data_IF_458560582738
#
_entry.id   IF_458560582738
#
_cell.length_a   1.000
_cell.length_b   1.000
_cell.length_c   1.000
_cell.angle_alpha   90.00
_cell.angle_beta   90.00
_cell.angle_gamma   90.00
#
_symmetry.space_group_name_H-M   'P 1'
#
loop_
_entity.id
_entity.type
_entity.pdbx_description
1 polymer ?
#
# COMPACT_ATOMS: atom_id res chain seq x y z
N UNK A 1 -14.38 62.19 -21.38
CA UNK A 1 -14.98 61.13 -20.52
C UNK A 1 -15.08 60.16 -21.11
N UNK A 2 -14.14 58.99 -21.16
CA UNK A 2 -14.55 57.85 -21.76
C UNK A 2 -14.56 56.68 -20.56
N UNK A 3 -15.22 55.90 -20.59
CA UNK A 3 -15.79 54.97 -19.35
C UNK A 3 -14.92 53.73 -19.87
N UNK A 4 -13.90 53.80 -18.52
CA UNK A 4 -12.85 52.32 -18.65
C UNK A 4 -14.44 50.96 -17.97
N UNK A 5 -14.48 49.99 -19.62
CA UNK A 5 -14.88 48.96 -19.07
C UNK A 5 -14.23 48.06 -18.18
N UNK A 6 -14.52 47.36 -17.25
CA UNK A 6 -13.41 46.64 -16.14
C UNK A 6 -13.94 45.21 -17.19
N UNK A 7 -13.63 44.29 -17.78
CA UNK A 7 -13.88 42.70 -18.04
C UNK A 7 -13.18 42.07 -17.05
N UNK A 8 -14.57 41.53 -16.02
CA UNK A 8 -14.30 40.45 -15.34
C UNK A 8 -14.64 39.41 -16.00
N UNK A 9 -13.24 38.70 -16.06
CA UNK A 9 -13.04 37.67 -16.79
C UNK A 9 -13.75 36.76 -15.68
N UNK A 10 -14.79 36.05 -15.72
CA UNK A 10 -15.40 34.98 -14.82
C UNK A 10 -14.53 33.73 -15.64
N UNK A 11 -13.79 33.49 -14.71
CA UNK A 11 -13.27 32.06 -14.34
C UNK A 11 -14.13 31.18 -14.18
N UNK A 12 -14.77 30.35 -15.01
CA UNK A 12 -16.05 29.40 -14.86
C UNK A 12 -14.95 28.02 -14.18
N UNK A 13 -14.87 27.71 -12.85
CA UNK A 13 -14.06 26.99 -11.86
C UNK A 13 -13.91 25.54 -13.23
N UNK A 14 -13.30 24.97 -13.73
CA UNK A 14 -13.22 23.99 -14.43
C UNK A 14 -14.05 22.56 -13.69
N UNK A 15 -14.93 21.64 -14.35
CA UNK A 15 -15.59 21.39 -13.62
C UNK A 15 -14.65 20.12 -12.99
N UNK A 16 -14.26 19.75 -11.97
CA UNK A 16 -13.95 18.70 -11.15
C UNK A 16 -13.85 17.33 -11.99
N UNK A 17 -12.89 17.13 -11.94
CA UNK A 17 -12.41 15.78 -13.26
C UNK A 17 -12.92 14.61 -12.02
N UNK A 18 -13.79 13.87 -12.75
CA UNK A 18 -13.77 12.30 -11.92
C UNK A 18 -12.82 12.11 -11.57
N UNK A 19 -12.08 10.78 -11.08
CA UNK A 19 -11.05 10.14 -10.49
C UNK A 19 -11.18 9.27 -11.77
N UNK A 20 -10.18 9.40 -12.48
CA UNK A 20 -9.28 8.79 -13.64
C UNK A 20 -9.66 6.59 -12.97
N UNK A 21 -9.85 6.14 -13.17
CA UNK A 21 -10.35 4.66 -12.99
C UNK A 21 -8.72 3.82 -13.49
N UNK A 22 -8.59 3.05 -12.71
CA UNK A 22 -6.86 2.51 -13.16
C UNK A 22 -7.53 1.16 -13.96
N UNK A 23 -7.25 1.46 -14.96
CA UNK A 23 -7.27 0.09 -15.80
C UNK A 23 -6.54 -0.56 -16.61
N UNK A 24 -6.40 -1.38 -16.74
CA UNK A 24 -5.52 -2.62 -17.19
C UNK A 24 -6.05 -3.57 -18.65
N UNK A 25 -5.63 -3.24 -19.50
CA UNK A 25 -6.21 -4.06 -20.51
C UNK A 25 -5.65 -4.74 -21.67
N UNK A 26 -5.38 -6.30 -21.10
CA UNK A 26 -4.45 -7.36 -22.02
C UNK A 26 -2.98 -6.56 -21.91
N UNK A 27 -2.36 -6.53 -20.68
CA UNK A 27 -1.09 -5.65 -20.06
C UNK A 27 -0.15 -7.31 -20.09
N UNK A 28 1.01 -7.00 -21.14
CA UNK A 28 2.11 -7.45 -21.22
C UNK A 28 3.26 -7.20 -20.61
N UNK A 29 4.30 -7.66 -19.47
CA UNK A 29 5.61 -7.32 -19.79
C UNK A 29 6.31 -7.98 -19.64
N UNK A 30 7.67 -8.44 -20.29
CA UNK A 30 8.37 -9.41 -20.51
C UNK A 30 9.86 -9.13 -19.81
N UNK A 31 10.54 -10.15 -19.63
CA UNK A 31 11.88 -9.80 -19.40
C UNK A 31 12.91 -11.20 -20.41
N UNK A 32 13.62 -10.72 -21.42
CA UNK A 32 13.89 -11.65 -22.23
C UNK A 32 12.21 -12.58 -23.22
N UNK A 33 12.52 -13.52 -22.93
CA UNK A 33 11.78 -14.84 -23.34
C UNK A 33 10.55 -14.95 -22.41
N UNK A 34 10.67 -14.28 -20.63
CA UNK A 34 9.67 -15.06 -19.69
C UNK A 34 8.91 -13.84 -19.92
N UNK A 35 7.44 -13.95 -19.90
CA UNK A 35 6.44 -13.17 -19.94
C UNK A 35 6.02 -12.78 -17.68
N UNK A 36 6.18 -11.42 -17.34
CA UNK A 36 6.14 -11.43 -16.40
C UNK A 36 4.84 -11.04 -15.93
N UNK A 37 4.39 -10.16 -16.51
CA UNK A 37 2.95 -9.77 -17.06
C UNK A 37 1.92 -10.86 -18.36
N UNK A 38 1.62 -11.38 -17.79
CA UNK A 38 1.00 -12.40 -19.41
C UNK A 38 -0.71 -11.58 -19.50
N UNK A 39 -1.04 -10.60 -20.24
CA UNK A 39 -2.38 -10.54 -20.87
C UNK A 39 -3.48 -10.36 -19.90
N UNK A 40 -2.87 -9.23 -18.93
CA UNK A 40 -3.64 -9.28 -17.46
C UNK A 40 -4.69 -7.54 -17.49
N UNK A 41 -5.15 -8.31 -17.04
CA UNK A 41 -7.01 -7.49 -17.43
C UNK A 41 -7.52 -7.22 -15.67
N UNK A 42 -6.97 -5.97 -15.33
CA UNK A 42 -7.46 -5.18 -13.75
C UNK A 42 -7.90 -3.77 -14.01
N UNK A 43 -9.12 -3.48 -13.35
CA UNK A 43 -9.99 -2.90 -12.96
C UNK A 43 -10.04 -2.49 -11.38
N UNK A 44 -9.07 -0.90 -11.07
CA UNK A 44 -9.84 -0.52 -9.36
C UNK A 44 -10.92 0.46 -9.21
N UNK A 45 -11.46 0.35 -8.70
CA UNK A 45 -12.39 1.59 -8.47
C UNK A 45 -11.44 2.96 -7.93
N UNK A 46 -12.25 3.95 -7.99
CA UNK A 46 -11.63 5.09 -7.36
C UNK A 46 -12.04 4.61 -5.64
N UNK A 47 -11.27 5.09 -4.61
CA UNK A 47 -11.60 4.55 -3.33
C UNK A 47 -11.52 3.36 -2.74
N UNK A 48 -11.52 1.91 -3.73
CA UNK A 48 -11.40 1.04 -3.48
C UNK A 48 -10.05 0.92 -2.96
N UNK A 49 -9.78 -0.52 -2.28
CA UNK A 49 -8.79 -0.67 -1.50
C UNK A 49 -8.77 -2.19 -2.10
N UNK A 50 -7.52 -2.63 -2.65
CA UNK A 50 -7.51 -3.62 -3.48
C UNK A 50 -5.79 -4.63 -2.61
N UNK A 51 -6.07 -5.90 -2.43
CA UNK A 51 -4.61 -6.17 -2.25
C UNK A 51 -4.55 -7.46 -3.58
N UNK A 52 -3.34 -7.63 -2.96
CA UNK A 52 -2.62 -8.47 -4.54
C UNK A 52 -2.24 -9.43 -4.00
N UNK A 53 -2.32 -10.59 -3.33
CA UNK A 53 -1.26 -11.77 -3.36
C UNK A 53 -1.23 -12.54 -3.92
N UNK A 54 0.09 -13.21 -4.11
CA UNK A 54 0.79 -14.29 -4.94
C UNK A 54 2.42 -14.64 -4.36
N UNK A 55 2.78 -15.82 -4.68
CA UNK A 55 3.73 -16.64 -4.62
C UNK A 55 5.30 -15.86 -4.96
N UNK A 56 6.57 -15.82 -4.70
CA UNK A 56 7.32 -15.23 -5.13
C UNK A 56 7.79 -14.93 -6.72
N UNK A 57 7.98 -14.42 -7.52
CA UNK A 57 8.25 -13.87 -9.10
C UNK A 57 6.80 -14.21 -9.99
N UNK A 58 5.69 -14.01 -8.94
CA UNK A 58 4.29 -14.33 -9.60
C UNK A 58 4.03 -12.67 -10.31
N UNK A 59 4.48 -11.63 -10.25
CA UNK A 59 4.74 -10.64 -10.96
C UNK A 59 4.40 -9.23 -10.25
N UNK A 60 4.00 -9.57 -8.73
CA UNK A 60 3.63 -8.28 -8.34
C UNK A 60 3.88 -6.98 -7.93
N UNK A 61 5.22 -7.21 -7.97
CA UNK A 61 6.32 -6.03 -7.79
C UNK A 61 6.58 -5.69 -9.37
N UNK A 62 6.65 -6.46 -10.37
CA UNK A 62 6.62 -6.03 -11.81
C UNK A 62 4.89 -4.97 -11.87
N UNK A 63 4.30 -5.71 -11.64
CA UNK A 63 2.65 -5.08 -12.00
C UNK A 63 2.54 -3.35 -11.17
N UNK A 64 2.97 -3.19 -10.01
CA UNK A 64 3.32 -2.54 -9.31
C UNK A 64 3.99 -1.42 -9.14
N UNK A 65 5.23 -1.82 -10.43
CA UNK A 65 6.36 -0.69 -10.70
C UNK A 65 5.72 0.18 -12.49
N UNK A 66 5.12 -0.85 -12.88
CA UNK A 66 4.29 -0.61 -14.14
C UNK A 66 3.52 0.85 -13.55
N UNK A 67 2.32 0.06 -12.50
CA UNK A 67 1.41 1.05 -12.54
C UNK A 67 1.73 2.25 -11.49
N UNK A 68 3.43 2.53 -10.56
CA UNK A 68 3.85 3.50 -10.56
C UNK A 68 4.11 4.78 -11.81
N UNK A 69 4.79 3.94 -12.78
CA UNK A 69 5.35 4.06 -14.36
C UNK A 69 6.68 4.34 -13.45
N UNK A 70 7.25 3.37 -13.34
CA UNK A 70 8.83 3.56 -12.78
C UNK A 70 8.96 1.91 -13.69
N UNK A 71 8.54 1.65 -14.35
CA UNK A 71 8.50 0.41 -15.79
C UNK A 71 8.01 0.53 -16.93
N UNK A 72 8.14 0.21 -17.71
CA UNK A 72 6.87 0.20 -19.45
C UNK A 72 6.18 -1.04 -19.09
N UNK A 73 4.97 -1.36 -19.94
CA UNK A 73 4.87 -2.31 -20.64
C UNK A 73 4.89 -2.95 -21.98
N UNK A 74 4.97 -3.72 -22.53
CA UNK A 74 5.34 -4.30 -23.72
C UNK A 74 4.11 -4.95 -24.17
N UNK A 75 3.34 -4.39 -24.55
CA UNK A 75 2.16 -4.20 -25.05
C UNK A 75 0.92 -4.55 -23.96
N UNK A 76 -0.82 -3.45 -24.42
CA UNK A 76 -1.66 -3.49 -24.45
C UNK A 76 -2.00 -2.28 -23.75
N UNK A 77 -3.04 -1.73 -22.99
CA UNK A 77 -3.14 -0.42 -22.45
C UNK A 77 -3.42 -0.43 -20.98
N UNK A 78 -2.20 0.54 -20.53
CA UNK A 78 -2.54 1.02 -18.81
C UNK A 78 -3.17 2.39 -18.88
N UNK A 79 -3.95 2.82 -18.03
CA UNK A 79 -4.77 3.56 -17.73
C UNK A 79 -4.38 4.07 -16.13
N UNK A 80 -3.73 5.12 -16.02
CA UNK A 80 -3.66 5.03 -14.40
C UNK A 80 -3.58 6.87 -14.09
N UNK A 81 -4.21 6.89 -12.83
CA UNK A 81 -4.08 8.83 -12.55
C UNK A 81 -2.79 8.87 -12.16
N UNK A 82 -2.40 10.15 -13.09
CA UNK A 82 -1.22 11.27 -12.65
C UNK A 82 -1.14 11.26 -11.64
N UNK A 83 -1.63 11.62 -10.40
CA UNK A 83 -1.96 11.98 -8.82
C UNK A 83 -1.68 10.31 -8.29
N UNK A 84 -0.34 9.81 -8.33
CA UNK A 84 -0.22 8.44 -7.37
C UNK A 84 0.98 8.61 -6.83
N UNK A 85 1.52 7.72 -6.02
CA UNK A 85 2.03 7.41 -5.12
C UNK A 85 2.57 5.94 -4.63
N UNK A 86 3.98 5.86 -4.38
CA UNK A 86 4.46 4.85 -4.48
C UNK A 86 5.54 4.30 -2.95
N UNK A 87 4.49 3.64 -1.85
CA UNK A 87 5.54 3.33 -0.68
C UNK A 87 6.20 1.70 -1.10
N UNK A 88 7.69 1.90 -0.70
CA UNK A 88 8.07 0.29 -0.80
C UNK A 88 8.29 0.01 0.66
N UNK A 89 9.05 -1.43 0.44
CA UNK A 89 9.64 -2.22 1.65
C UNK A 89 10.17 -1.49 2.41
N UNK A 90 11.47 -1.02 1.44
CA UNK A 90 12.30 0.03 2.04
C UNK A 90 11.82 1.38 2.09
N UNK A 91 11.99 2.00 3.23
CA UNK A 91 11.45 3.54 3.57
C UNK A 91 11.91 4.53 2.01
N UNK A 92 12.94 3.99 1.72
CA UNK A 92 13.96 4.73 0.69
C UNK A 92 13.91 6.11 1.07
N UNK A 93 14.44 6.94 2.22
CA UNK A 93 14.35 8.23 2.53
C UNK A 93 15.78 8.45 2.46
N UNK A 94 15.79 9.60 1.93
CA UNK A 94 17.25 10.91 1.41
C UNK A 94 18.11 10.62 2.68
N UNK A 95 19.45 9.78 3.37
CA UNK A 95 19.48 9.83 4.46
C UNK A 95 20.33 11.48 5.24
N UNK A 96 20.45 11.82 4.03
CA UNK A 96 21.33 13.40 4.24
C UNK A 96 20.00 14.42 4.58
N UNK A 97 18.81 14.10 4.61
CA UNK A 97 17.61 14.63 4.87
C UNK A 97 16.59 15.02 5.48
N UNK A 98 16.80 15.66 6.83
CA UNK A 98 15.44 15.13 7.91
C UNK A 98 14.10 15.20 7.39
N UNK A 99 13.54 14.30 8.27
CA UNK A 99 11.45 13.80 7.91
C UNK A 99 10.85 14.77 6.74
N UNK A 100 10.90 15.83 7.50
CA UNK A 100 10.44 17.14 7.06
C UNK A 100 10.81 17.31 5.27
N UNK A 101 12.31 17.18 5.21
CA UNK A 101 12.76 17.19 3.75
C UNK A 101 12.45 16.39 2.90
N UNK A 102 12.43 14.84 3.87
CA UNK A 102 11.77 13.19 3.24
C UNK A 102 10.79 13.99 2.08
N UNK A 103 9.68 14.05 3.40
CA UNK A 103 8.56 14.43 3.33
C UNK A 103 7.82 15.24 2.05
N UNK A 104 8.12 16.54 1.61
CA UNK A 104 8.01 17.23 0.48
C UNK A 104 9.12 17.19 -0.17
N UNK A 105 9.76 15.86 -0.78
CA UNK A 105 10.97 16.06 -1.48
C UNK A 105 10.32 16.37 -2.92
N UNK A 106 10.97 17.12 -3.93
CA UNK A 106 10.45 17.28 -5.23
C UNK A 106 8.89 17.80 -5.70
N UNK A 107 8.68 18.52 -4.43
CA UNK A 107 7.49 19.57 -4.53
C UNK A 107 7.89 20.99 -4.39
N UNK A 108 7.06 21.46 -5.28
CA UNK A 108 7.64 22.75 -5.26
C UNK A 108 5.99 23.76 -4.58
N UNK A 109 6.07 23.98 -3.65
CA UNK A 109 5.08 24.72 -2.37
C UNK A 109 5.31 25.40 -1.79
N UNK A 110 4.82 26.64 -1.48
CA UNK A 110 4.86 27.98 -0.70
C UNK A 110 5.81 27.52 0.74
N UNK A 111 4.95 26.95 1.23
CA UNK A 111 5.17 26.12 3.00
C UNK A 111 5.56 25.26 3.07
N UNK A 112 6.84 24.58 2.11
CA UNK A 112 7.13 23.12 2.55
C UNK A 112 7.10 22.55 4.42
N UNK A 113 7.57 23.34 5.00
CA UNK A 113 7.74 23.04 6.24
C UNK A 113 5.80 22.57 6.96
N UNK A 114 5.49 23.80 6.83
CA UNK A 114 4.16 23.45 7.20
C UNK A 114 3.47 22.10 7.24
N UNK A 115 3.71 22.17 5.57
CA UNK A 115 2.96 20.62 4.84
C UNK A 115 3.32 19.74 5.17
N UNK A 116 4.73 19.75 5.56
CA UNK A 116 5.43 18.65 6.44
C UNK A 116 4.99 17.96 7.35
N UNK A 117 4.97 18.91 7.94
CA UNK A 117 4.21 19.06 9.90
C UNK A 117 3.35 18.35 9.79
N UNK A 118 1.89 18.91 8.97
CA UNK A 118 0.83 18.63 8.92
C UNK A 118 1.10 17.13 8.12
N UNK A 119 1.13 16.55 7.43
CA UNK A 119 1.45 14.72 6.97
C UNK A 119 2.29 14.64 7.85
N UNK A 120 3.13 14.52 8.31
CA UNK A 120 3.99 14.21 9.47
C UNK A 120 3.08 13.98 11.12
N UNK A 121 2.26 14.91 11.22
CA UNK A 121 0.92 14.81 12.58
C UNK A 121 0.10 13.72 11.56
N UNK A 122 -0.54 13.85 10.34
CA UNK A 122 -1.16 12.34 10.49
C UNK A 122 -0.71 11.25 10.53
N UNK A 123 0.53 10.99 10.13
CA UNK A 123 1.76 9.60 10.86
C UNK A 123 1.73 9.40 12.36
N UNK A 124 1.66 10.48 13.27
CA UNK A 124 1.58 10.35 14.71
C UNK A 124 3.37 10.94 14.61
N UNK A 125 3.97 11.49 13.91
CA UNK A 125 5.08 12.05 13.95
C UNK A 125 5.41 13.24 13.88
N UNK A 126 4.86 14.24 14.33
CA UNK A 126 4.72 15.58 14.33
C UNK A 126 6.30 16.18 15.40
N UNK A 127 6.52 15.10 16.05
CA UNK A 127 7.52 15.54 17.47
C UNK A 127 9.04 15.24 16.75
N UNK A 128 9.33 14.21 15.81
CA UNK A 128 10.26 13.69 14.77
C UNK A 128 10.31 14.84 13.50
N UNK A 129 9.89 15.98 13.43
CA UNK A 129 9.64 17.02 12.40
C UNK A 129 11.75 16.84 11.88
N UNK A 130 12.03 16.82 12.70
CA UNK A 130 13.82 17.54 12.24
C UNK A 130 14.41 16.13 12.23
N UNK A 131 14.11 15.22 12.40
CA UNK A 131 14.65 13.97 12.85
C UNK A 131 15.50 13.32 11.30
N UNK A 132 16.47 12.95 11.38
CA UNK A 132 17.40 11.91 10.03
C UNK A 132 16.76 10.57 10.33
N UNK A 133 16.84 9.93 9.26
CA UNK A 133 16.40 8.64 9.37
C UNK A 133 17.11 7.54 9.69
N UNK A 134 18.64 7.84 10.18
CA UNK A 134 19.23 7.06 10.79
C UNK A 134 19.01 7.27 12.16
N UNK A 135 17.75 7.62 12.52
CA UNK A 135 17.89 8.32 13.99
C UNK A 135 16.22 7.78 14.17
N UNK A 136 15.79 7.09 13.21
CA UNK A 136 14.35 6.98 13.41
C UNK A 136 14.23 5.19 13.37
N UNK A 137 13.35 4.65 13.85
CA UNK A 137 12.89 3.54 13.71
C UNK A 137 12.69 2.71 12.52
N UNK A 138 12.28 1.65 12.39
CA UNK A 138 12.14 1.18 10.93
C UNK A 138 10.45 1.57 10.85
N UNK A 139 9.59 1.46 12.43
CA UNK A 139 8.19 1.82 12.03
C UNK A 139 8.38 3.75 11.55
N UNK A 140 8.69 4.16 12.30
CA UNK A 140 8.88 5.27 12.05
C UNK A 140 9.60 6.22 10.82
N UNK A 141 10.48 5.13 10.01
CA UNK A 141 10.93 5.59 8.92
C UNK A 141 9.89 5.12 7.38
N UNK A 142 9.36 3.85 8.26
CA UNK A 142 8.01 3.87 7.38
C UNK A 142 6.87 4.81 7.08
N UNK A 143 6.39 5.27 8.09
CA UNK A 143 5.64 6.03 8.43
C UNK A 143 6.09 7.87 7.81
N UNK A 144 7.29 8.06 7.77
CA UNK A 144 7.68 9.14 7.03
C UNK A 144 7.25 8.77 5.31
N UNK A 145 7.58 7.66 5.15
CA UNK A 145 7.74 7.10 3.54
C UNK A 145 5.87 7.29 3.37
N UNK A 146 5.42 6.83 4.07
CA UNK A 146 4.18 6.91 3.93
C UNK A 146 3.53 8.65 3.70
N UNK A 147 4.09 9.65 4.75
CA UNK A 147 3.90 10.84 4.98
C UNK A 147 4.28 11.54 3.49
N UNK A 148 5.15 11.18 2.82
CA UNK A 148 5.64 11.37 1.71
C UNK A 148 5.17 10.95 0.52
N UNK A 149 4.16 9.80 0.79
CA UNK A 149 3.18 9.57 -0.29
C UNK A 149 1.82 10.69 -0.41
N UNK A 150 1.34 10.48 0.90
CA UNK A 150 -0.08 10.88 1.33
C UNK A 150 -0.38 12.50 0.77
N UNK A 151 1.07 13.68 1.74
CA UNK A 151 1.48 14.59 0.94
C UNK A 151 1.06 15.64 -0.42
N UNK A 152 1.24 14.23 -1.21
CA UNK A 152 0.87 14.39 -2.61
C UNK A 152 -0.82 14.51 -3.36
N UNK A 153 -1.42 14.06 -2.30
CA UNK A 153 -2.54 13.71 -2.46
C UNK A 153 -3.14 12.99 -3.67
N UNK A 154 -2.74 11.71 -3.69
CA UNK A 154 -2.62 10.43 -4.53
C UNK A 154 -3.97 10.05 -4.98
N UNK A 155 -4.40 10.24 -5.89
CA UNK A 155 -5.64 8.93 -6.08
C UNK A 155 -5.55 7.81 -6.35
N UNK A 156 -4.33 7.33 -6.33
CA UNK A 156 -3.28 5.95 -6.15
C UNK A 156 -2.61 5.68 -5.47
N UNK A 157 -2.54 5.26 -4.64
CA UNK A 157 -1.69 4.77 -3.42
C UNK A 157 -1.29 3.53 -3.69
N UNK A 158 0.08 3.20 -3.97
CA UNK A 158 0.51 1.99 -3.94
C UNK A 158 1.74 1.31 -3.06
N UNK A 159 1.26 0.32 -2.07
CA UNK A 159 1.96 -0.24 -1.30
C UNK A 159 2.39 -1.39 -1.23
N UNK A 160 3.95 -1.41 -1.45
CA UNK A 160 4.67 -2.83 -2.00
C UNK A 160 5.76 -3.47 -0.35
N UNK A 161 4.40 -4.41 -0.11
CA UNK A 161 4.87 -5.02 1.29
C UNK A 161 5.45 -4.17 2.81
N UNK A 162 4.79 -3.05 2.75
CA UNK A 162 4.87 -2.04 3.69
C UNK A 162 5.26 -2.32 5.37
N UNK A 163 4.64 -3.86 5.40
CA UNK A 163 4.91 -4.18 6.61
C UNK A 163 5.94 -5.31 6.93
N UNK A 164 6.47 -5.54 5.90
CA UNK A 164 7.29 -6.99 6.05
C UNK A 164 8.36 -6.66 7.01
N UNK A 165 9.25 -5.45 7.37
CA UNK A 165 9.60 -5.56 8.31
C UNK A 165 9.17 -4.71 9.50
N UNK A 166 8.37 -5.22 10.04
CA UNK A 166 7.52 -4.46 11.12
C UNK A 166 8.23 -5.27 12.17
N UNK A 167 7.83 -5.33 13.26
CA UNK A 167 7.58 -6.05 14.55
C UNK A 167 6.41 -6.22 14.79
N UNK A 168 5.07 -7.34 15.56
CA UNK A 168 4.15 -7.74 15.40
C UNK A 168 3.38 -6.64 15.95
N UNK A 169 3.72 -5.75 17.07
CA UNK A 169 2.73 -4.40 17.61
C UNK A 169 2.91 -3.58 16.57
N UNK A 170 3.75 -3.24 16.29
CA UNK A 170 4.06 -2.20 15.03
C UNK A 170 3.39 -2.36 13.60
N UNK A 171 3.17 -3.01 13.51
CA UNK A 171 2.57 -3.69 12.60
C UNK A 171 0.98 -3.38 12.65
N UNK A 172 0.54 -4.08 13.55
CA UNK A 172 -0.95 -3.71 14.30
C UNK A 172 -0.95 -2.23 13.82
N UNK A 173 -0.27 -1.47 14.64
CA UNK A 173 -0.48 -0.08 14.52
C UNK A 173 -0.68 0.69 13.26
N UNK A 174 0.24 -0.01 11.97
CA UNK A 174 0.47 0.62 11.15
C UNK A 174 -0.58 0.34 9.89
N UNK A 175 -1.35 -1.10 10.48
CA UNK A 175 -2.94 -1.47 9.70
C UNK A 175 -3.94 -0.15 10.18
N UNK A 176 -3.95 0.02 11.31
CA UNK A 176 -5.25 0.86 11.83
C UNK A 176 -5.01 2.11 11.11
N UNK A 177 -3.41 2.60 11.38
CA UNK A 177 -3.27 4.10 11.00
C UNK A 177 -3.47 4.16 8.92
N UNK A 178 -2.99 3.06 8.25
CA UNK A 178 -3.56 3.00 6.72
C UNK A 178 -4.61 3.12 6.61
N UNK A 179 -6.10 2.19 7.32
CA UNK A 179 -7.44 2.54 7.41
C UNK A 179 -7.82 3.95 7.47
N UNK A 180 -7.26 4.81 8.53
CA UNK A 180 -7.38 5.72 8.97
C UNK A 180 -6.95 6.44 8.11
N UNK A 181 -6.11 6.72 7.20
CA UNK A 181 -5.64 7.62 6.21
C UNK A 181 -6.20 7.19 5.11
N UNK A 182 -6.58 6.24 4.48
CA UNK A 182 -7.14 5.62 3.73
C UNK A 182 -8.85 6.16 3.86
N UNK A 183 -9.17 6.19 4.72
CA UNK A 183 -10.74 6.61 5.18
C UNK A 183 -10.71 8.17 5.14
N UNK A 184 -9.65 8.68 5.27
CA UNK A 184 -9.58 10.09 5.79
C UNK A 184 -9.39 10.88 3.77
N UNK A 185 -8.43 10.32 3.14
CA UNK A 185 -7.80 10.39 1.84
C UNK A 185 -8.71 10.23 0.45
N UNK A 186 -9.25 8.25 0.78
CA UNK A 186 -10.15 8.08 -0.07
C UNK A 186 -9.60 8.16 -1.58
N UNK A 187 -7.91 7.19 -1.69
CA UNK A 187 -7.22 7.05 -2.86
C UNK A 187 -7.88 5.36 -3.09
N UNK A 188 -7.70 5.55 -4.29
CA UNK A 188 -7.59 3.99 -4.90
C UNK A 188 -6.74 3.84 -3.96
N UNK A 189 -6.77 2.33 -3.51
CA UNK A 189 -4.81 1.06 -3.08
C UNK A 189 -4.64 0.33 -3.58
N UNK A 190 -3.91 -0.11 -4.04
CA UNK A 190 -3.04 -1.28 -4.39
C UNK A 190 -1.90 -1.83 -3.40
N UNK A 191 -2.03 -2.98 -2.84
CA UNK A 191 -1.39 -3.08 -1.26
C UNK A 191 -0.74 -4.58 -2.39
N UNK A 192 0.09 -4.83 -2.07
CA UNK A 192 0.88 -5.71 -2.20
C UNK A 192 1.66 -6.80 -1.34
N UNK A 193 1.17 -7.66 -0.60
CA UNK A 193 1.08 -8.29 0.60
C UNK A 193 1.72 -9.71 0.01
N UNK A 194 2.30 -10.54 0.79
CA UNK A 194 2.50 -12.29 0.89
C UNK A 194 1.46 -12.99 2.45
N UNK A 195 1.49 -11.82 3.06
CA UNK A 195 0.31 -12.27 4.19
C UNK A 195 -1.37 -11.79 3.82
N UNK A 196 -1.78 -13.40 3.97
CA UNK A 196 -3.06 -13.98 3.84
C UNK A 196 -4.13 -13.01 4.88
N UNK A 197 -3.53 -12.66 5.71
CA UNK A 197 -4.17 -11.96 6.85
C UNK A 197 -3.85 -10.47 6.49
N UNK A 198 -3.14 -9.93 6.36
CA UNK A 198 -3.59 -8.68 6.16
C UNK A 198 -3.93 -8.26 4.71
N UNK A 199 -4.34 -8.90 3.88
CA UNK A 199 -4.74 -8.70 2.95
C UNK A 199 -6.30 -9.04 3.39
N UNK A 200 -7.08 -9.78 3.72
CA UNK A 200 -8.14 -10.00 4.44
C UNK A 200 -8.36 -8.57 5.28
N UNK A 201 -7.76 -8.03 6.21
CA UNK A 201 -7.85 -7.15 7.32
C UNK A 201 -8.12 -5.73 6.62
N UNK A 202 -7.38 -5.31 5.34
CA UNK A 202 -7.30 -3.91 4.53
C UNK A 202 -8.08 -3.67 3.67
N UNK A 203 -8.23 -5.21 2.89
CA UNK A 203 -8.83 -4.96 1.40
C UNK A 203 -10.03 -5.14 1.47
N UNK A 204 -10.88 -4.34 0.17
CA UNK A 204 -12.28 -4.99 -0.22
C UNK A 204 -12.02 -5.90 -0.77
N UNK A 205 -11.35 -6.51 -1.73
CA UNK A 205 -11.27 -7.12 -2.73
C UNK A 205 -9.82 -7.78 -2.49
N UNK A 206 -9.37 -8.82 -2.82
CA UNK A 206 -8.03 -9.89 -2.88
C UNK A 206 -7.95 -10.33 -4.42
N UNK A 207 -6.66 -10.03 -5.20
CA UNK A 207 -6.51 -11.10 -6.05
C UNK A 207 -5.17 -11.76 -5.75
N UNK A 208 -5.24 -12.63 -6.20
CA UNK A 208 -4.89 -14.03 -6.14
C UNK A 208 -3.85 -13.85 -7.93
N UNK A 209 -2.47 -13.69 -7.36
CA UNK A 209 -1.82 -12.99 -8.93
C UNK A 209 -0.74 -14.39 -8.90
N UNK A 210 -0.71 -15.31 -10.41
CA UNK A 210 -0.08 -16.47 -10.65
C UNK A 210 0.43 -16.76 -11.91
N UNK A 211 1.60 -16.49 -11.93
CA UNK A 211 2.63 -16.71 -13.25
C UNK A 211 2.01 -15.33 -14.32
N UNK A 212 1.91 -14.61 -13.89
CA UNK A 212 1.74 -12.86 -14.52
C UNK A 212 0.15 -12.80 -14.52
N UNK A 213 -0.62 -13.84 -14.27
CA UNK A 213 -2.02 -13.96 -14.57
C UNK A 213 -2.99 -13.50 -13.15
N UNK A 214 -4.25 -13.36 -12.93
CA UNK A 214 -5.34 -13.46 -11.81
C UNK A 214 -5.65 -14.76 -12.43
N UNK A 215 -5.51 -15.58 -11.41
CA UNK A 215 -5.84 -17.02 -11.09
C UNK A 215 -7.48 -16.67 -10.20
N UNK A 216 -7.47 -15.81 -9.28
CA UNK A 216 -8.78 -15.36 -8.67
C UNK A 216 -8.94 -14.37 -7.88
N UNK A 217 -9.85 -13.92 -8.16
CA UNK A 217 -10.55 -12.96 -7.21
C UNK A 217 -11.38 -13.19 -6.09
N UNK A 218 -11.20 -12.88 -5.04
CA UNK A 218 -12.11 -12.85 -3.59
C UNK A 218 -12.56 -11.39 -3.21
N UNK A 219 -13.73 -11.09 -2.71
CA UNK A 219 -14.59 -10.17 -2.33
C UNK A 219 -14.62 -9.88 -1.19
N UNK A 220 -14.27 -9.39 0.15
CA UNK A 220 -14.05 -9.54 1.23
C UNK A 220 -15.42 -8.72 2.34
N UNK A 221 -16.34 -9.40 1.97
CA UNK A 221 -17.74 -9.18 2.73
C UNK A 221 -17.92 -9.25 4.12
N UNK A 222 -16.38 -8.64 4.58
CA UNK A 222 -16.39 -8.55 6.20
C UNK A 222 -16.50 -6.81 6.13
N UNK A 223 -17.45 -6.65 7.50
CA UNK A 223 -17.67 -4.94 7.76
C UNK A 223 -16.33 -4.70 8.29
N UNK A 224 -15.82 -3.32 8.11
CA UNK A 224 -14.74 -2.79 8.49
C UNK A 224 -14.36 -2.76 9.57
N UNK A 225 -13.49 -2.51 10.39
CA UNK A 225 -12.54 -2.67 11.59
C UNK A 225 -12.63 -4.36 12.28
N UNK A 226 -12.05 -4.85 10.89
CA UNK A 226 -11.92 -6.55 10.86
C UNK A 226 -10.81 -6.68 11.85
N UNK A 227 -10.98 -8.47 12.49
CA UNK A 227 -10.42 -8.74 13.22
C UNK A 227 -10.25 -10.16 12.83
N UNK A 228 -9.05 -10.96 13.32
CA UNK A 228 -8.86 -12.43 13.17
C UNK A 228 -9.72 -13.72 13.45
N UNK A 229 -10.61 -12.44 14.85
CA UNK A 229 -12.17 -13.93 15.10
C UNK A 229 -12.74 -13.37 14.93
N UNK A 230 -13.33 -12.42 13.58
CA UNK A 230 -14.75 -11.95 13.57
C UNK A 230 -15.22 -13.44 12.49
N UNK A 231 -16.36 -13.57 12.76
CA UNK A 231 -16.99 -14.20 11.68
C UNK A 231 -16.94 -14.57 10.32
N UNK A 232 -16.43 -15.63 9.45
CA UNK A 232 -16.35 -15.67 8.38
C UNK A 232 -14.84 -15.38 7.72
N UNK A 233 -13.90 -14.63 9.20
CA UNK A 233 -12.85 -14.34 8.67
C UNK A 233 -11.78 -15.89 8.05
N UNK A 234 -12.08 -16.65 9.28
CA UNK A 234 -11.54 -18.26 8.98
C UNK A 234 -11.80 -18.78 7.66
N UNK A 235 -12.69 -18.62 7.68
CA UNK A 235 -13.44 -19.75 5.92
C UNK A 235 -12.46 -18.65 4.77
N UNK A 236 -12.47 -17.18 4.75
CA UNK A 236 -12.27 -16.26 4.10
C UNK A 236 -10.24 -16.87 3.37
N UNK A 237 -10.33 -16.75 4.76
CA UNK A 237 -8.38 -17.32 5.22
C UNK A 237 -8.22 -18.99 4.86
N UNK A 238 -8.69 -19.81 4.73
CA UNK A 238 -8.82 -20.75 4.39
C UNK A 238 -8.97 -20.92 2.47
N UNK A 239 -9.59 -20.69 1.87
CA UNK A 239 -10.29 -19.96 0.86
C UNK A 239 -9.08 -19.43 0.18
N UNK A 240 -8.56 -18.26 0.76
CA UNK A 240 -7.03 -17.84 0.41
C UNK A 240 -6.01 -18.06 0.27
N UNK A 241 -5.74 -19.60 1.03
CA UNK A 241 -4.72 -20.24 1.69
C UNK A 241 -4.76 -21.54 -0.09
N UNK A 242 -5.86 -21.96 0.20
CA UNK A 242 -6.08 -23.05 -1.09
C UNK A 242 -5.56 -22.72 -2.25
N UNK A 243 -6.55 -21.60 -2.69
CA UNK A 243 -6.11 -20.61 -3.78
C UNK A 243 -4.06 -19.93 -3.99
N UNK A 244 -3.98 -19.72 -2.64
CA UNK A 244 -2.13 -19.99 -3.18
C UNK A 244 -1.26 -21.32 -3.06
N UNK A 245 -2.12 -22.52 -3.01
CA UNK A 245 -1.80 -24.04 -3.31
C UNK A 245 -0.96 -24.15 -1.77
N UNK A 246 -1.12 -23.82 -0.52
CA UNK A 246 -1.05 -24.12 0.66
C UNK A 246 -1.70 -24.95 1.20
N UNK A 247 -2.29 -26.36 2.01
CA UNK A 247 -2.48 -27.56 2.03
C UNK A 247 -3.37 -26.68 3.41
N UNK A 248 -4.45 -26.38 3.43
CA UNK A 248 -5.13 -25.84 5.04
C UNK A 248 -4.44 -26.83 6.61
N UNK A 249 -4.49 -28.09 5.89
CA UNK A 249 -3.98 -29.03 7.26
C UNK A 249 -2.83 -28.79 7.30
N UNK A 250 -1.75 -28.53 6.62
CA UNK A 250 -0.45 -27.83 7.33
C UNK A 250 -0.44 -26.64 7.84
N UNK A 251 -1.08 -25.91 7.09
CA UNK A 251 -1.21 -24.31 7.81
C UNK A 251 -1.32 -24.15 9.48
N UNK A 252 -2.73 -25.55 9.77
CA UNK A 252 -3.02 -25.12 11.01
C UNK A 252 -2.15 -26.23 11.87
N UNK A 253 -1.13 -27.06 11.36
CA UNK A 253 -0.01 -27.45 12.05
C UNK A 253 0.81 -26.31 12.67
N UNK A 254 1.25 -25.46 11.91
CA UNK A 254 1.83 -24.35 11.80
C UNK A 254 1.62 -23.76 13.26
N UNK A 255 0.40 -23.21 13.01
CA UNK A 255 -0.29 -22.16 14.28
C UNK A 255 0.00 -23.14 15.30
N UNK A 256 -0.36 -24.27 15.65
CA UNK A 256 -0.71 -25.01 16.74
C UNK A 256 1.04 -25.55 17.57
N UNK A 257 1.84 -25.48 16.79
CA UNK A 257 3.32 -25.51 17.57
C UNK A 257 3.66 -24.69 18.29
N UNK A 258 3.39 -25.75 19.55
CA UNK A 258 3.88 -24.55 20.72
C UNK A 258 5.34 -23.43 20.56
N UNK A 259 5.17 -23.04 19.78
CA UNK A 259 6.53 -21.81 20.65
C UNK A 259 6.58 -21.82 22.29
N UNK A 260 7.56 -22.38 22.54
CA UNK A 260 7.81 -21.90 24.05
C UNK A 260 7.30 -22.71 24.93
N UNK A 261 8.19 -23.97 25.23
CA UNK A 261 7.85 -24.48 26.94
C UNK A 261 9.33 -25.41 27.17
N UNK A 262 10.21 -24.71 26.61
CA UNK A 262 11.57 -25.32 26.67
C UNK A 262 12.58 -24.09 27.00
N UNK A 263 12.44 -23.13 27.82
CA UNK A 263 13.06 -21.96 28.20
C UNK A 263 12.95 -21.62 29.41
N UNK A 264 11.45 -22.23 30.28
CA UNK A 264 11.48 -22.21 31.70
C UNK A 264 12.43 -23.15 32.52
N UNK A 265 12.49 -24.29 31.67
CA UNK A 265 13.20 -25.40 32.57
C UNK A 265 14.95 -24.64 32.18
N UNK A 266 15.45 -24.19 31.67
CA UNK A 266 16.62 -23.40 31.96
C UNK A 266 17.04 -22.22 32.93
N UNK A 267 15.88 -21.92 33.61
CA UNK A 267 16.38 -20.84 34.65
C UNK A 267 16.43 -21.68 36.01
N UNK A 268 15.62 -22.97 36.45
CA UNK A 268 15.46 -22.99 37.38
C UNK A 268 16.37 -24.24 38.01
N UNK A 269 17.69 -24.02 37.27
CA UNK A 269 18.79 -25.48 38.12
C UNK A 269 20.42 -24.81 37.86
N UNK A 270 19.62 -22.95 38.58
CA UNK A 270 21.15 -22.48 39.16
C UNK A 270 21.10 -22.23 40.74
N UNK A 271 21.25 -22.85 41.56
CA UNK A 271 21.47 -23.01 42.74
C UNK A 271 22.92 -23.45 42.92
#
# INVERSE_FOLDING_TARGET
MAALDVLHSHQTPLPAKEPAPVQLRNVVRQFGQQKVINELNLDIAPGEFVALLGASGSGKTTLLRALAGLDSIDSGQLRVPLARAAVFQEPRLMPWKNAWKNVVLGLDIKNPHARALEALNEVGLAHRINAYPATLSGGEAQRVALARGLVREPRLLLLDEPFAALDALTRIRMHQLIIELWRKHTPAVLLVTHDVDEAILLADRVIVLEQGKIAAEVRIDLRRQRSTGQAGFQAIRARLLGLLGVDSAAAQEAVEAPAVQDNLRRFANVR
#
